data_IF_020995904834
#
_entry.id   IF_020995904834
#
_cell.length_a   1.000
_cell.length_b   1.000
_cell.length_c   1.000
_cell.angle_alpha   90.00
_cell.angle_beta   90.00
_cell.angle_gamma   90.00
#
_symmetry.space_group_name_H-M   'P 1'
#
loop_
_entity.id
_entity.type
_entity.pdbx_description
1 polymer ?
#
# COMPACT_ATOMS: atom_id res chain seq x y z
N UNK A 1 11.85 6.52 7.92
CA UNK A 1 10.87 4.97 8.01
C UNK A 1 10.85 5.51 6.58
N UNK A 2 9.90 4.13 5.94
CA UNK A 2 9.38 4.06 4.51
C UNK A 2 7.63 4.56 4.52
N UNK A 3 7.79 5.78 3.65
CA UNK A 3 6.73 6.43 3.54
C UNK A 3 6.04 5.57 2.24
N UNK A 4 4.78 5.54 2.88
CA UNK A 4 3.52 4.85 2.51
C UNK A 4 3.64 3.32 2.47
N UNK A 5 4.12 2.58 3.54
CA UNK A 5 4.79 1.30 3.30
C UNK A 5 3.45 0.09 2.65
N UNK A 6 4.78 -1.10 2.21
CA UNK A 6 3.90 -2.35 1.70
C UNK A 6 4.98 -3.04 1.62
N UNK A 7 4.13 -4.39 2.19
CA UNK A 7 4.39 -5.61 1.95
C UNK A 7 4.45 -6.46 1.24
N UNK A 8 5.47 -7.22 0.50
CA UNK A 8 4.78 -8.41 -0.51
C UNK A 8 4.67 -9.66 0.05
N UNK A 9 3.78 -10.78 -0.55
CA UNK A 9 3.50 -12.23 0.00
C UNK A 9 5.11 -12.79 0.35
N UNK A 10 6.17 -12.29 0.12
CA UNK A 10 7.37 -12.83 0.61
C UNK A 10 7.67 -12.42 1.77
N UNK A 11 6.95 -11.09 2.35
CA UNK A 11 7.33 -10.68 3.59
C UNK A 11 8.48 -8.99 3.41
N UNK A 12 8.69 -9.30 2.82
CA UNK A 12 9.60 -7.96 2.54
C UNK A 12 9.00 -7.09 2.68
N UNK A 13 9.30 -5.69 3.34
CA UNK A 13 9.10 -4.04 3.04
C UNK A 13 9.94 -2.90 2.58
N UNK A 14 8.75 -2.12 1.93
CA UNK A 14 9.33 -1.79 0.61
C UNK A 14 8.84 -0.23 1.36
N UNK A 15 9.15 1.03 0.73
CA UNK A 15 8.09 2.07 0.42
C UNK A 15 7.15 1.86 -0.71
N UNK A 16 5.65 2.38 -1.33
CA UNK A 16 5.42 2.31 -2.04
C UNK A 16 5.77 2.48 -3.80
N UNK A 17 6.45 3.88 -3.50
CA UNK A 17 7.05 4.44 -4.64
C UNK A 17 8.23 3.38 -5.19
N UNK A 18 9.26 3.36 -4.25
CA UNK A 18 10.31 2.32 -4.45
C UNK A 18 9.93 1.20 -5.10
N UNK A 19 8.51 0.05 -4.68
CA UNK A 19 8.52 -0.67 -4.91
C UNK A 19 8.36 -0.76 -6.28
N UNK A 20 6.79 -0.15 -6.93
CA UNK A 20 6.44 0.20 -8.31
C UNK A 20 7.39 0.62 -9.33
N UNK A 21 8.31 1.35 -8.86
CA UNK A 21 9.47 1.91 -9.89
C UNK A 21 10.48 0.81 -9.76
N UNK A 22 10.99 -0.12 -8.92
CA UNK A 22 11.18 -1.52 -9.03
C UNK A 22 11.08 -2.50 -10.12
N UNK A 23 9.14 -2.50 -9.82
CA UNK A 23 8.59 -3.62 -10.61
C UNK A 23 8.25 -3.31 -12.56
N UNK A 24 8.18 -1.86 -12.42
CA UNK A 24 7.78 -1.04 -13.61
C UNK A 24 8.70 -0.43 -14.83
N UNK A 25 9.81 -0.30 -13.86
CA UNK A 25 11.18 0.96 -14.28
C UNK A 25 12.51 -0.23 -14.27
N UNK A 26 13.01 -0.22 -13.37
CA UNK A 26 14.10 -1.14 -13.34
C UNK A 26 14.18 -2.83 -13.21
N UNK A 27 13.01 -3.17 -13.55
CA UNK A 27 12.92 -4.90 -13.80
C UNK A 27 11.64 -5.39 -14.49
N UNK A 28 12.81 -6.47 -15.62
CA UNK A 28 11.73 -6.59 -16.64
C UNK A 28 10.96 -7.76 -16.30
N UNK A 29 11.18 -8.61 -14.93
CA UNK A 29 10.76 -9.53 -14.09
C UNK A 29 9.63 -9.30 -12.93
N UNK A 30 8.68 -9.74 -13.02
CA UNK A 30 7.63 -9.21 -11.59
C UNK A 30 8.46 -9.35 -10.24
N UNK A 31 9.54 -9.51 -9.67
CA UNK A 31 10.15 -10.40 -8.67
C UNK A 31 10.78 -9.21 -7.38
N UNK A 32 10.72 -9.30 -6.52
CA UNK A 32 11.17 -9.04 -5.16
C UNK A 32 12.75 -8.90 -5.53
N UNK A 33 13.04 -7.67 -4.98
CA UNK A 33 14.14 -6.86 -5.31
C UNK A 33 14.99 -8.15 -4.44
N UNK A 34 14.95 -8.18 -3.47
CA UNK A 34 15.55 -9.32 -2.02
C UNK A 34 15.26 -10.49 -2.19
N UNK A 35 14.57 -11.45 -2.53
CA UNK A 35 14.50 -13.02 -2.67
C UNK A 35 14.27 -13.63 -3.56
N UNK A 36 13.52 -12.38 -4.64
CA UNK A 36 13.46 -13.17 -6.22
C UNK A 36 12.07 -13.38 -6.22
N UNK A 37 11.13 -13.77 -5.22
CA UNK A 37 10.13 -14.55 -5.46
C UNK A 37 9.20 -13.51 -6.33
N UNK A 38 8.57 -14.01 -7.10
CA UNK A 38 6.81 -13.69 -7.40
C UNK A 38 6.27 -12.50 -6.82
N UNK A 39 6.25 -11.19 -7.29
CA UNK A 39 5.74 -10.32 -6.99
C UNK A 39 4.12 -9.78 -8.01
N UNK A 40 3.37 -9.97 -7.80
CA UNK A 40 2.29 -8.97 -8.66
C UNK A 40 1.82 -7.83 -7.75
N UNK A 41 1.31 -6.64 -8.82
CA UNK A 41 0.72 -5.95 -8.21
C UNK A 41 -0.38 -5.56 -7.39
N UNK A 42 -1.52 -7.03 -7.66
CA UNK A 42 -2.66 -7.27 -6.77
C UNK A 42 -1.92 -7.87 -5.57
N UNK A 43 -0.72 -8.55 -5.30
CA UNK A 43 -0.12 -9.34 -4.11
C UNK A 43 0.35 -7.93 -3.68
N UNK A 44 0.72 -6.94 -3.23
CA UNK A 44 0.94 -5.73 -2.72
C UNK A 44 0.31 -5.44 -1.60
N UNK A 45 0.38 -5.64 -0.31
CA UNK A 45 -0.15 -5.10 0.93
C UNK A 45 0.22 -4.05 1.53
N UNK A 46 -0.60 -3.34 1.71
CA UNK A 46 -0.08 -1.89 2.59
C UNK A 46 -0.24 -2.03 3.98
N UNK A 47 0.53 -1.39 4.39
CA UNK A 47 0.91 -1.74 6.18
C UNK A 47 0.36 -0.38 6.86
N UNK A 48 -0.51 -0.27 7.71
CA UNK A 48 -0.55 1.05 8.45
C UNK A 48 -0.11 0.83 9.93
N UNK A 49 0.76 1.72 10.07
CA UNK A 49 1.50 1.92 11.58
C UNK A 49 1.28 3.24 12.16
N UNK A 50 1.31 3.28 13.47
CA UNK A 50 1.36 4.70 14.41
C UNK A 50 2.49 5.41 14.57
N UNK A 51 2.90 5.38 13.05
CA UNK A 51 4.26 6.21 12.79
C UNK A 51 3.81 7.93 12.58
N UNK A 52 4.07 9.19 13.49
CA UNK A 52 3.84 10.23 13.26
C UNK A 52 3.09 10.50 11.71
N UNK A 53 2.02 10.51 11.70
CA UNK A 53 1.22 11.19 9.80
C UNK A 53 0.88 12.48 10.04
N UNK A 54 2.03 13.16 10.08
CA UNK A 54 2.14 14.51 9.77
C UNK A 54 1.31 14.46 8.61
N UNK A 55 -0.08 14.93 8.49
CA UNK A 55 -0.73 14.69 7.65
C UNK A 55 -0.42 15.69 6.65
N UNK A 56 0.09 15.06 5.26
CA UNK A 56 0.28 16.13 4.12
C UNK A 56 -1.39 15.32 3.33
N UNK A 57 -2.40 16.29 3.89
CA UNK A 57 -3.44 16.04 2.77
C UNK A 57 -2.69 16.98 1.63
N UNK A 58 -2.12 16.93 0.70
CA UNK A 58 -2.48 17.21 -0.42
C UNK A 58 -1.90 15.81 -1.57
N UNK A 59 -2.80 15.22 -1.68
CA UNK A 59 -3.20 15.50 -3.27
C UNK A 59 -1.97 15.35 -4.42
N UNK A 60 -1.77 14.58 -4.69
CA UNK A 60 -2.06 14.77 -6.17
C UNK A 60 -1.17 15.87 -7.39
N UNK A 61 0.38 15.43 -7.16
CA UNK A 61 0.83 15.93 -8.24
C UNK A 61 2.33 14.65 -8.32
N UNK A 62 2.75 14.43 -9.32
CA UNK A 62 3.54 12.85 -9.76
C UNK A 62 4.73 13.82 -8.88
N UNK A 63 5.37 13.32 -7.66
CA UNK A 63 6.51 12.90 -7.74
C UNK A 63 7.01 12.23 -8.99
N UNK A 64 7.79 12.48 -10.12
CA UNK A 64 8.45 12.29 -11.13
C UNK A 64 9.23 11.71 -10.48
N UNK A 65 9.51 10.03 -10.13
CA UNK A 65 11.22 9.75 -9.98
C UNK A 65 12.01 10.52 -11.31
N UNK A 66 13.10 10.43 -10.86
CA UNK A 66 14.15 11.16 -11.89
C UNK A 66 14.20 10.31 -13.22
N UNK A 67 13.43 9.24 -13.76
CA UNK A 67 12.92 8.55 -14.46
C UNK A 67 11.65 9.12 -15.57
N UNK A 68 10.64 10.09 -15.09
CA UNK A 68 9.51 10.93 -15.59
C UNK A 68 8.55 10.12 -15.29
N UNK A 69 8.61 9.04 -14.22
CA UNK A 69 7.46 7.75 -14.18
C UNK A 69 6.01 8.32 -13.47
N UNK A 70 5.04 8.71 -13.71
CA UNK A 70 3.82 8.78 -12.97
C UNK A 70 3.35 7.72 -11.98
N UNK A 71 3.75 7.77 -10.59
CA UNK A 71 2.96 6.63 -9.67
C UNK A 71 1.91 6.58 -9.72
N UNK A 72 1.39 5.99 -9.31
CA UNK A 72 -0.29 5.45 -9.28
C UNK A 72 -0.34 5.92 -7.67
N UNK A 73 -1.31 6.09 -6.97
CA UNK A 73 -1.80 6.40 -5.58
C UNK A 73 -1.41 4.60 -4.90
N UNK A 74 -0.90 4.69 -3.48
CA UNK A 74 -0.59 3.17 -3.08
C UNK A 74 -2.42 2.89 -3.02
N UNK A 75 -2.56 1.19 -2.94
CA UNK A 75 -3.54 0.68 -3.40
C UNK A 75 -4.07 0.43 -1.39
N UNK A 76 -5.27 0.20 -1.36
CA UNK A 76 -5.87 0.78 -0.06
C UNK A 76 -6.24 -1.28 0.32
N UNK A 77 -5.80 -0.94 1.30
CA UNK A 77 -6.24 -2.43 2.38
C UNK A 77 -8.01 -2.75 2.04
N UNK A 78 -8.04 -3.86 1.43
CA UNK A 78 -9.26 -4.64 1.73
C UNK A 78 -9.74 -5.42 2.91
N UNK A 79 -10.36 -4.52 3.88
CA UNK A 79 -10.79 -4.93 4.61
C UNK A 79 -12.19 -5.49 4.48
N UNK A 80 -12.35 -6.54 4.89
CA UNK A 80 -13.57 -7.37 4.88
C UNK A 80 -13.94 -7.12 6.52
N UNK A 81 -15.31 -6.69 6.48
CA UNK A 81 -16.03 -6.26 8.27
C UNK A 81 -16.37 -7.69 8.64
N UNK A 82 -15.80 -7.82 10.05
CA UNK A 82 -15.87 -8.92 10.73
C UNK A 82 -17.66 -9.37 11.52
N UNK A 83 -17.88 -9.88 11.75
CA UNK A 83 -19.38 -10.09 12.06
C UNK A 83 -19.69 -9.86 13.45
N UNK A 84 -18.54 -9.80 14.29
CA UNK A 84 -18.61 -8.53 15.50
C UNK A 84 -18.67 -6.86 15.00
N UNK A 85 -18.23 -6.92 13.85
CA UNK A 85 -18.11 -5.00 13.49
C UNK A 85 -19.77 -4.91 13.00
N UNK A 86 -20.66 -5.31 12.36
CA UNK A 86 -21.66 -6.00 12.00
C UNK A 86 -23.00 -6.04 12.95
N UNK A 87 -22.59 -6.56 14.18
CA UNK A 87 -23.13 -6.92 14.99
C UNK A 87 -23.54 -5.01 16.30
N UNK A 88 -22.28 -4.51 15.80
CA UNK A 88 -22.41 -3.34 16.54
C UNK A 88 -22.61 -2.11 15.64
N UNK A 89 -22.36 -2.15 14.38
CA UNK A 89 -23.26 -1.30 13.95
C UNK A 89 -24.82 -1.38 14.30
N UNK A 90 -25.82 -2.39 13.83
CA UNK A 90 -26.88 -2.71 14.21
C UNK A 90 -27.09 -2.13 15.11
N UNK A 91 -26.68 -2.28 16.47
CA UNK A 91 -27.26 -2.04 18.05
C UNK A 91 -27.27 -0.67 17.74
N UNK A 92 -26.14 0.39 17.26
CA UNK A 92 -25.94 1.66 17.30
C UNK A 92 -27.01 2.56 16.58
N UNK A 93 -28.05 1.82 15.64
CA UNK A 93 -28.49 2.05 14.67
C UNK A 93 -30.53 2.08 15.54
N UNK A 94 -30.09 1.19 16.14
CA UNK A 94 -31.61 1.17 17.13
C UNK A 94 -31.60 2.12 18.15
N UNK A 95 -30.51 3.18 18.44
CA UNK A 95 -30.42 3.62 19.77
C UNK A 95 -30.94 5.42 19.22
N UNK A 96 -31.27 5.70 18.19
CA UNK A 96 -32.02 7.13 17.68
C UNK A 96 -33.07 6.75 17.79
#
# INVERSE_FOLDING_TARGET
MAKDPVVTYCGHLFCWSCLYLWLHVYSNKNECPVCKGEVQDADVIPIYGHGNSSGSKDQTTGKASESGVRIPPRPHGHRFESARQRSDREKSTFEI
#
